data_IF_037179654419
#
_entry.id   IF_037179654419
#
_cell.length_a   1.000
_cell.length_b   1.000
_cell.length_c   1.000
_cell.angle_alpha   90.00
_cell.angle_beta   90.00
_cell.angle_gamma   90.00
#
_symmetry.space_group_name_H-M   'P 1'
#
loop_
_entity.id
_entity.type
_entity.pdbx_description
1 polymer ?
#
# COMPACT_ATOMS: atom_id res chain seq x y z
N UNK A 1 38.06 -83.58 28.92
CA UNK A 1 39.49 -82.78 29.38
C UNK A 1 40.17 -82.71 28.33
N UNK A 2 40.55 -82.04 28.23
CA UNK A 2 41.51 -80.98 26.66
C UNK A 2 40.62 -82.48 25.41
N UNK A 3 40.44 -81.62 24.35
CA UNK A 3 40.82 -80.70 23.39
C UNK A 3 40.24 -80.68 21.61
N UNK A 4 39.74 -78.95 21.48
CA UNK A 4 40.74 -78.36 20.51
C UNK A 4 40.54 -78.70 19.20
N UNK A 5 39.51 -77.20 18.72
CA UNK A 5 39.68 -76.87 17.22
C UNK A 5 39.59 -77.28 16.03
N UNK A 6 38.69 -76.11 15.61
CA UNK A 6 38.25 -76.26 13.85
C UNK A 6 38.30 -77.20 13.00
N UNK A 7 36.84 -76.54 12.11
CA UNK A 7 36.97 -76.37 10.54
C UNK A 7 35.80 -75.87 9.97
N UNK A 8 36.34 -74.84 9.33
CA UNK A 8 34.85 -73.50 8.61
C UNK A 8 34.82 -74.80 7.32
N UNK A 9 32.97 -73.98 7.42
CA UNK A 9 32.31 -74.56 5.84
C UNK A 9 31.63 -73.47 5.74
N UNK A 10 32.04 -72.43 4.64
CA UNK A 10 31.59 -71.41 3.92
C UNK A 10 29.99 -71.60 3.95
N UNK A 11 29.47 -70.26 3.77
CA UNK A 11 27.95 -70.25 3.47
C UNK A 11 28.08 -68.74 2.11
N UNK A 12 28.18 -69.03 0.87
CA UNK A 12 28.18 -68.31 -0.19
C UNK A 12 26.77 -67.41 0.21
N UNK A 13 26.97 -66.91 0.82
CA UNK A 13 25.18 -65.57 0.34
C UNK A 13 25.23 -65.23 -0.55
N UNK A 14 24.31 -65.28 -2.13
CA UNK A 14 24.18 -64.76 -3.15
C UNK A 14 23.03 -63.47 -3.05
N UNK A 15 24.12 -62.12 -3.17
CA UNK A 15 23.32 -60.99 -2.85
C UNK A 15 22.82 -61.15 -4.23
N UNK A 16 21.41 -61.40 -4.42
CA UNK A 16 20.66 -60.55 -5.49
C UNK A 16 21.19 -58.96 -5.28
N UNK A 17 21.57 -58.36 -5.66
CA UNK A 17 21.56 -56.93 -6.38
C UNK A 17 20.52 -56.44 -7.25
N UNK A 18 19.44 -55.92 -6.75
CA UNK A 18 18.74 -55.42 -7.57
C UNK A 18 19.00 -53.68 -7.90
N UNK A 19 19.95 -54.24 -9.04
CA UNK A 19 20.15 -53.06 -9.85
C UNK A 19 19.17 -52.49 -10.87
N UNK A 20 18.11 -52.30 -10.13
CA UNK A 20 16.64 -51.16 -10.95
C UNK A 20 17.67 -49.93 -11.78
N UNK A 21 18.19 -50.46 -13.59
CA UNK A 21 18.39 -48.91 -13.66
C UNK A 21 17.18 -47.73 -13.92
N UNK A 22 18.09 -46.57 -13.30
CA UNK A 22 17.11 -45.41 -13.17
C UNK A 22 17.73 -44.92 -14.25
N UNK A 23 17.58 -45.19 -15.67
CA UNK A 23 18.18 -43.95 -17.01
C UNK A 23 17.46 -43.01 -16.97
N UNK A 24 17.77 -41.94 -15.92
CA UNK A 24 18.23 -40.75 -17.08
C UNK A 24 16.94 -39.98 -16.66
N UNK A 25 15.64 -39.67 -15.45
CA UNK A 25 15.02 -38.99 -15.44
C UNK A 25 16.58 -37.23 -15.28
N UNK A 26 16.14 -36.31 -15.79
CA UNK A 26 16.69 -35.40 -15.64
C UNK A 26 16.10 -34.75 -14.97
N UNK A 27 16.02 -33.65 -13.71
CA UNK A 27 15.62 -33.35 -12.66
C UNK A 27 15.17 -31.72 -13.44
N UNK A 28 13.79 -31.83 -13.54
CA UNK A 28 13.28 -30.35 -14.36
C UNK A 28 13.85 -28.98 -13.91
N UNK A 29 14.12 -28.65 -14.93
CA UNK A 29 14.70 -27.12 -14.94
C UNK A 29 13.90 -26.08 -13.82
N UNK A 30 15.05 -25.30 -13.18
CA UNK A 30 14.08 -24.35 -12.26
C UNK A 30 13.78 -22.97 -13.07
N UNK A 31 12.52 -22.45 -12.47
CA UNK A 31 12.03 -21.23 -13.09
C UNK A 31 11.87 -20.43 -12.14
N UNK A 32 12.62 -19.45 -12.25
CA UNK A 32 12.24 -17.97 -11.13
C UNK A 32 11.00 -17.54 -11.95
N UNK A 33 10.01 -17.21 -10.81
CA UNK A 33 8.74 -16.26 -10.90
C UNK A 33 8.84 -15.52 -9.86
N UNK A 34 8.32 -14.58 -10.35
CA UNK A 34 8.17 -13.50 -9.31
C UNK A 34 6.55 -12.76 -9.45
N UNK A 35 5.97 -13.26 -8.47
CA UNK A 35 4.44 -12.52 -8.17
C UNK A 35 4.12 -10.68 -7.61
N UNK A 36 3.71 -10.11 -8.08
CA UNK A 36 2.95 -8.75 -7.36
C UNK A 36 1.60 -8.77 -7.75
N UNK A 37 1.42 -7.98 -6.45
CA UNK A 37 0.26 -7.65 -5.96
C UNK A 37 -0.34 -5.96 -6.43
N UNK A 38 -0.86 -5.87 -7.37
CA UNK A 38 -1.07 -4.55 -7.91
C UNK A 38 -2.57 -3.78 -8.42
N UNK A 39 -3.38 -4.92 -7.07
CA UNK A 39 -4.89 -5.29 -7.32
C UNK A 39 -5.43 -3.89 -6.17
N UNK A 40 -5.73 -2.69 -6.52
CA UNK A 40 -6.36 -1.91 -5.32
C UNK A 40 -7.33 -1.94 -4.60
N UNK A 41 -8.29 -2.38 -4.83
CA UNK A 41 -9.30 -3.00 -4.23
C UNK A 41 -9.00 -4.07 -2.96
N UNK A 42 -7.98 -4.67 -3.01
CA UNK A 42 -7.16 -5.38 -2.11
C UNK A 42 -6.10 -5.02 -0.92
N UNK A 43 -6.46 -5.04 0.28
CA UNK A 43 -5.39 -4.90 1.07
C UNK A 43 -4.33 -5.45 0.90
N UNK A 44 -4.33 -6.61 0.74
CA UNK A 44 -3.14 -7.99 0.55
C UNK A 44 -4.11 -9.02 0.10
N UNK A 45 -3.51 -9.69 -0.85
CA UNK A 45 -3.71 -11.02 -1.30
C UNK A 45 -2.51 -12.36 -1.09
N UNK A 46 -3.41 -13.53 -1.03
CA UNK A 46 -2.99 -14.70 -0.26
C UNK A 46 -2.42 -15.19 -2.03
N UNK A 47 -1.49 -15.84 -2.47
CA UNK A 47 -0.95 -16.66 -3.71
C UNK A 47 -0.27 -17.50 -3.03
N UNK A 48 -0.78 -18.82 -4.02
CA UNK A 48 -0.30 -20.10 -3.31
C UNK A 48 0.01 -21.22 -4.87
N UNK A 49 0.87 -21.87 -5.02
CA UNK A 49 0.73 -23.12 -5.65
C UNK A 49 -0.35 -23.94 -6.02
N UNK A 50 -0.43 -24.46 -4.82
CA UNK A 50 -1.59 -25.69 -4.42
C UNK A 50 -2.17 -25.20 -3.43
N UNK A 51 -3.23 -26.08 -2.81
CA UNK A 51 -3.65 -25.40 -1.21
C UNK A 51 -2.90 -25.97 -0.27
N UNK A 52 -1.61 -26.54 -0.62
CA UNK A 52 -0.62 -26.17 0.81
C UNK A 52 -0.10 -24.82 0.71
N UNK A 53 -0.41 -25.15 2.10
CA UNK A 53 0.07 -23.70 2.99
C UNK A 53 1.59 -23.42 2.99
N UNK A 54 2.46 -24.05 2.83
CA UNK A 54 3.78 -24.03 3.04
C UNK A 54 4.63 -23.18 1.92
N UNK A 55 4.04 -23.12 0.70
CA UNK A 55 4.79 -22.65 -0.48
C UNK A 55 3.74 -21.52 -0.86
N UNK A 56 3.12 -20.39 0.00
CA UNK A 56 2.37 -19.47 -0.37
C UNK A 56 2.83 -18.23 0.21
N UNK A 57 2.78 -16.86 -0.56
CA UNK A 57 3.09 -15.60 0.25
C UNK A 57 1.41 -14.69 0.63
N UNK A 58 1.32 -13.93 1.15
CA UNK A 58 0.60 -12.66 1.86
C UNK A 58 0.97 -11.22 1.06
N UNK A 59 0.62 -11.01 -0.27
CA UNK A 59 1.40 -9.65 -0.90
C UNK A 59 0.75 -8.55 -0.69
N UNK A 60 0.62 -7.62 0.39
CA UNK A 60 0.45 -6.45 0.47
C UNK A 60 0.50 -5.58 -0.75
N UNK A 61 -0.71 -4.55 -1.54
CA UNK A 61 -0.75 -3.69 -2.29
C UNK A 61 0.86 -2.97 -2.48
N UNK A 62 1.20 -3.36 -4.21
CA UNK A 62 2.61 -2.95 -4.31
C UNK A 62 3.56 -3.87 -3.91
N UNK A 63 3.61 -4.77 -3.25
CA UNK A 63 4.60 -5.61 -3.12
C UNK A 63 4.49 -6.78 -4.11
N UNK A 64 5.57 -7.56 -3.84
CA UNK A 64 6.39 -8.47 -5.05
C UNK A 64 7.22 -9.50 -3.84
N UNK A 65 6.76 -10.86 -4.49
CA UNK A 65 7.98 -12.25 -3.69
C UNK A 65 8.19 -12.71 -5.04
N UNK A 66 9.45 -13.28 -4.78
CA UNK A 66 10.10 -14.49 -5.58
C UNK A 66 9.94 -15.69 -5.52
N UNK A 67 10.20 -16.65 -6.48
CA UNK A 67 9.62 -17.99 -6.35
C UNK A 67 10.81 -18.84 -7.04
N UNK A 68 10.40 -20.02 -6.50
CA UNK A 68 11.43 -20.83 -7.57
C UNK A 68 10.69 -22.30 -7.69
N UNK A 69 10.05 -22.75 -8.77
CA UNK A 69 9.67 -23.49 -9.23
C UNK A 69 10.77 -24.63 -10.75
N UNK A 70 9.56 -26.13 -10.56
CA UNK A 70 10.32 -26.49 -11.82
C UNK A 70 9.35 -25.98 -13.02
N UNK A 71 10.08 -26.71 -14.22
CA UNK A 71 9.22 -26.44 -15.24
C UNK A 71 8.22 -27.55 -15.64
N UNK A 72 7.24 -26.82 -15.43
CA UNK A 72 5.42 -27.74 -15.63
C UNK A 72 4.29 -26.89 -15.65
N UNK A 73 3.38 -27.32 -15.92
CA UNK A 73 2.18 -26.46 -15.88
C UNK A 73 1.58 -26.67 -14.51
N UNK A 74 1.03 -25.70 -13.92
CA UNK A 74 0.83 -25.37 -12.07
C UNK A 74 -0.63 -24.58 -12.38
N UNK A 75 -1.46 -25.08 -11.24
CA UNK A 75 -2.57 -24.82 -11.09
C UNK A 75 -2.16 -23.21 -9.60
N UNK A 76 -2.05 -21.81 -10.18
CA UNK A 76 -2.16 -20.89 -9.24
C UNK A 76 -2.86 -20.53 -8.35
N UNK A 77 -3.30 -20.19 -7.32
CA UNK A 77 -4.58 -20.01 -6.47
C UNK A 77 -4.29 -18.63 -5.99
N UNK A 78 -5.15 -17.40 -5.90
CA UNK A 78 -4.92 -16.40 -5.34
C UNK A 78 -6.42 -16.23 -4.38
N UNK A 79 -6.29 -16.14 -2.87
CA UNK A 79 -7.32 -15.58 -2.28
C UNK A 79 -7.36 -14.22 -1.78
N UNK A 80 -8.45 -13.67 -1.31
CA UNK A 80 -8.47 -12.34 -0.47
C UNK A 80 -8.34 -12.83 0.43
N UNK A 81 -8.19 -11.92 1.02
CA UNK A 81 -7.54 -11.99 3.10
C UNK A 81 -10.14 -11.57 3.39
N UNK A 82 -10.10 -12.17 4.54
CA UNK A 82 -11.62 -12.38 5.05
C UNK A 82 -11.58 -11.79 6.64
N UNK A 83 -11.88 -10.11 6.89
CA UNK A 83 -11.81 -9.84 8.35
C UNK A 83 -12.75 -10.66 9.29
N UNK A 84 -13.76 -11.90 8.72
CA UNK A 84 -14.55 -12.39 9.69
C UNK A 84 -14.50 -13.86 8.94
N UNK A 85 -15.46 -14.76 9.36
CA UNK A 85 -15.90 -16.03 8.90
C UNK A 85 -16.49 -16.41 7.73
N UNK A 86 -16.37 -15.20 6.71
CA UNK A 86 -16.55 -15.62 5.69
C UNK A 86 -15.69 -16.57 4.76
N UNK A 87 -16.00 -17.11 4.12
CA UNK A 87 -15.16 -17.84 3.24
C UNK A 87 -14.65 -16.76 2.13
N UNK A 88 -13.34 -16.99 1.65
CA UNK A 88 -12.61 -16.14 0.99
C UNK A 88 -12.85 -16.65 -0.42
N UNK A 89 -12.94 -14.95 -1.26
CA UNK A 89 -13.41 -15.68 -3.30
C UNK A 89 -11.46 -16.38 -2.92
N UNK A 90 -11.68 -17.02 -4.38
CA UNK A 90 -10.46 -17.44 -4.72
C UNK A 90 -10.73 -17.55 -6.44
N UNK A 91 -9.58 -17.17 -6.71
CA UNK A 91 -9.30 -16.95 -8.35
C UNK A 91 -8.55 -17.86 -8.76
N UNK A 92 -8.12 -18.49 -9.97
CA UNK A 92 -7.32 -19.54 -10.32
C UNK A 92 -7.00 -19.20 -11.71
N UNK A 93 -5.35 -19.52 -11.93
CA UNK A 93 -4.87 -19.42 -13.46
C UNK A 93 -4.03 -20.15 -13.85
N UNK A 94 -3.35 -21.58 -14.89
CA UNK A 94 -2.97 -22.31 -15.37
C UNK A 94 -2.02 -22.34 -16.08
N UNK A 95 -0.48 -20.83 -16.08
CA UNK A 95 0.46 -20.96 -17.07
C UNK A 95 1.17 -22.26 -17.14
N UNK A 96 1.87 -22.64 -17.94
CA UNK A 96 2.93 -23.52 -18.06
C UNK A 96 4.44 -22.66 -18.58
N UNK A 97 4.70 -23.21 -17.17
CA UNK A 97 6.23 -22.91 -16.88
C UNK A 97 7.67 -23.40 -17.74
N UNK A 98 7.90 -22.81 -18.86
CA UNK A 98 9.12 -23.19 -19.48
C UNK A 98 10.74 -23.15 -18.84
N UNK A 99 11.69 -23.59 -18.78
CA UNK A 99 12.78 -23.74 -18.30
C UNK A 99 13.95 -23.30 -19.00
N UNK A 100 13.31 -22.31 -20.34
CA UNK A 100 13.93 -21.34 -21.03
C UNK A 100 13.74 -19.55 -20.60
N UNK A 101 12.64 -19.82 -19.79
CA UNK A 101 12.13 -18.40 -19.30
C UNK A 101 12.03 -18.17 -17.62
N UNK A 102 12.25 -17.09 -17.18
CA UNK A 102 11.67 -16.61 -16.01
C UNK A 102 10.53 -15.71 -16.35
N UNK A 103 9.76 -15.62 -15.20
CA UNK A 103 8.32 -15.40 -15.34
C UNK A 103 8.06 -14.14 -13.88
N UNK A 104 7.27 -12.90 -14.79
CA UNK A 104 6.63 -11.99 -13.49
C UNK A 104 4.90 -12.83 -13.91
N UNK A 105 4.40 -12.56 -12.59
CA UNK A 105 3.04 -12.59 -12.83
C UNK A 105 2.47 -11.15 -11.85
N UNK A 106 1.71 -10.75 -12.72
CA UNK A 106 0.78 -9.35 -12.48
C UNK A 106 -0.25 -9.56 -11.92
N UNK A 107 -1.23 -9.26 -10.56
CA UNK A 107 -2.36 -9.51 -10.23
C UNK A 107 -2.74 -8.40 -9.74
N UNK A 108 -3.29 -7.73 -11.40
CA UNK A 108 -4.20 -7.20 -11.31
C UNK A 108 -5.53 -7.54 -10.91
N UNK A 109 -6.69 -5.76 -11.47
CA UNK A 109 -7.73 -6.39 -10.92
C UNK A 109 -8.82 -5.46 -11.95
N UNK A 110 -9.56 -5.84 -12.24
CA UNK A 110 -11.08 -6.09 -13.52
C UNK A 110 -12.48 -5.19 -12.72
N UNK A 111 -12.85 -4.76 -12.16
CA UNK A 111 -14.23 -4.98 -11.67
C UNK A 111 -14.40 -5.62 -9.98
N UNK A 112 -13.36 -5.66 -9.77
CA UNK A 112 -13.52 -6.20 -8.09
C UNK A 112 -12.89 -7.51 -8.13
N UNK A 113 -12.31 -8.03 -9.72
CA UNK A 113 -11.55 -9.13 -9.44
C UNK A 113 -10.54 -9.38 -10.49
N UNK A 114 -9.68 -10.48 -9.76
CA UNK A 114 -8.59 -10.58 -9.88
C UNK A 114 -8.36 -11.22 -11.35
N UNK A 115 -7.27 -10.30 -12.04
CA UNK A 115 -7.19 -10.82 -13.58
C UNK A 115 -5.38 -10.64 -13.48
N UNK A 116 -4.73 -12.05 -13.58
CA UNK A 116 -3.56 -12.21 -13.94
C UNK A 116 -2.47 -11.90 -14.72
N UNK A 117 -1.34 -11.02 -15.16
CA UNK A 117 -0.57 -11.05 -16.34
C UNK A 117 0.22 -11.72 -16.51
N UNK A 118 0.50 -12.59 -16.95
CA UNK A 118 1.83 -12.94 -17.30
C UNK A 118 2.69 -12.75 -17.88
N UNK A 119 3.74 -12.63 -17.88
CA UNK A 119 5.07 -11.89 -18.62
C UNK A 119 6.33 -12.97 -18.38
N UNK A 120 6.42 -13.32 -20.04
CA UNK A 120 7.50 -14.32 -19.73
C UNK A 120 9.06 -13.30 -20.25
N UNK A 121 10.04 -14.21 -19.41
CA UNK A 121 11.22 -13.34 -19.89
C UNK A 121 12.32 -13.93 -20.40
N UNK A 122 12.31 -13.89 -21.55
CA UNK A 122 13.68 -14.27 -22.29
C UNK A 122 14.83 -13.79 -21.37
N UNK A 123 16.73 -14.91 -21.20
CA UNK A 123 17.78 -14.39 -21.29
C UNK A 123 17.99 -12.78 -21.41
N UNK A 124 18.25 -12.18 -20.30
CA UNK A 124 18.71 -11.42 -20.60
C UNK A 124 19.92 -10.78 -21.37
N UNK A 125 20.47 -9.79 -22.52
CA UNK A 125 20.83 -9.63 -23.31
C UNK A 125 22.45 -8.88 -22.63
N UNK A 126 23.45 -9.57 -22.68
CA UNK A 126 24.38 -8.76 -21.86
C UNK A 126 25.40 -7.20 -22.16
N UNK A 127 24.51 -7.01 -23.24
CA UNK A 127 24.90 -5.46 -23.09
C UNK A 127 23.95 -4.62 -23.55
N UNK A 128 22.33 -5.53 -23.10
CA UNK A 128 21.15 -4.19 -23.44
C UNK A 128 20.36 -4.06 -22.14
N UNK A 129 19.58 -3.51 -21.94
CA UNK A 129 18.30 -3.56 -21.15
C UNK A 129 17.61 -4.66 -21.68
N UNK A 130 17.04 -5.85 -20.91
CA UNK A 130 15.87 -6.18 -21.17
C UNK A 130 14.34 -5.44 -20.42
N UNK A 131 13.41 -4.66 -21.16
CA UNK A 131 12.43 -3.96 -20.49
C UNK A 131 11.20 -4.88 -21.00
N UNK A 132 10.59 -5.12 -20.02
CA UNK A 132 8.89 -4.79 -20.15
C UNK A 132 8.11 -4.19 -19.51
N UNK A 133 6.72 -3.70 -19.95
CA UNK A 133 5.77 -2.69 -19.53
C UNK A 133 4.68 -3.48 -19.57
N UNK A 134 4.02 -3.56 -18.73
CA UNK A 134 2.48 -4.16 -18.64
C UNK A 134 1.08 -2.67 -17.74
N UNK A 135 0.15 -2.58 -18.12
CA UNK A 135 -0.62 -1.33 -17.82
C UNK A 135 -1.60 -2.40 -17.52
N UNK A 136 -1.79 -2.07 -15.88
CA UNK A 136 -2.59 -2.77 -14.32
C UNK A 136 -3.32 -1.67 -14.12
N UNK A 137 -3.56 -0.42 -14.66
CA UNK A 137 -4.41 0.27 -14.16
C UNK A 137 -5.81 0.39 -14.94
N UNK A 138 -6.57 -0.45 -14.93
CA UNK A 138 -7.89 -0.93 -15.83
C UNK A 138 -9.26 0.21 -16.12
N UNK A 139 -8.71 1.40 -15.41
CA UNK A 139 -9.50 2.56 -15.35
C UNK A 139 -9.54 3.47 -16.13
N UNK A 140 -7.43 3.50 -16.77
CA UNK A 140 -7.26 4.20 -17.70
C UNK A 140 -7.01 4.09 -19.39
N UNK A 141 -6.99 4.92 -19.84
CA UNK A 141 -7.50 4.68 -21.27
C UNK A 141 -5.65 4.02 -21.82
N UNK A 142 -5.66 3.46 -22.90
CA UNK A 142 -4.26 2.97 -23.43
C UNK A 142 -2.97 3.91 -23.00
N UNK A 143 -1.83 3.21 -22.74
CA UNK A 143 -0.95 4.37 -22.79
C UNK A 143 0.15 4.64 -23.88
N UNK A 144 1.03 5.66 -24.03
CA UNK A 144 2.29 5.28 -24.38
C UNK A 144 3.16 5.64 -23.99
N UNK A 145 4.60 4.79 -24.00
CA UNK A 145 5.45 4.72 -22.99
C UNK A 145 6.94 5.20 -23.55
N UNK A 146 7.29 6.22 -22.54
CA UNK A 146 7.95 7.05 -23.40
C UNK A 146 9.48 6.59 -22.70
N UNK A 147 10.72 6.35 -22.99
CA UNK A 147 11.76 5.95 -22.09
C UNK A 147 13.09 6.40 -22.96
N UNK A 148 13.29 8.25 -22.69
CA UNK A 148 14.08 9.21 -22.98
C UNK A 148 15.65 9.34 -22.09
N UNK A 149 16.55 10.19 -22.22
CA UNK A 149 17.92 10.03 -21.83
C UNK A 149 17.34 11.38 -20.93
N UNK A 150 18.02 11.44 -19.67
CA UNK A 150 17.90 12.44 -18.81
C UNK A 150 17.35 13.88 -19.06
N UNK A 151 16.68 14.81 -19.04
CA UNK A 151 16.47 16.34 -19.40
C UNK A 151 15.93 16.03 -21.38
N UNK A 152 15.83 15.12 -21.58
CA UNK A 152 16.09 15.42 -22.88
C UNK A 152 14.14 15.66 -23.16
N UNK A 153 13.62 15.46 -22.33
CA UNK A 153 12.01 15.07 -22.40
C UNK A 153 11.43 14.20 -23.75
N UNK A 154 9.84 14.46 -23.88
CA UNK A 154 8.92 13.55 -25.40
C UNK A 154 8.80 14.64 -26.57
N UNK A 155 9.08 16.10 -26.66
CA UNK A 155 9.08 16.78 -27.74
C UNK A 155 9.27 16.60 -28.65
N UNK A 156 8.37 15.71 -29.67
CA UNK A 156 9.26 15.05 -31.08
C UNK A 156 9.73 13.68 -30.85
N UNK A 157 9.45 13.13 -29.82
CA UNK A 157 10.34 11.76 -29.32
C UNK A 157 8.88 10.73 -29.97
N UNK A 158 9.32 9.54 -30.55
CA UNK A 158 8.12 8.83 -30.84
C UNK A 158 8.45 7.77 -29.35
N UNK A 159 7.03 7.10 -28.66
CA UNK A 159 6.90 6.47 -28.04
C UNK A 159 7.74 5.07 -28.50
N UNK A 160 8.08 4.22 -27.57
CA UNK A 160 8.68 2.99 -27.40
C UNK A 160 7.84 2.06 -27.39
N UNK A 161 6.37 2.04 -27.47
CA UNK A 161 5.17 1.43 -27.49
C UNK A 161 3.59 1.89 -27.14
N UNK A 162 2.59 1.29 -27.24
CA UNK A 162 1.23 1.57 -26.73
C UNK A 162 0.72 0.36 -26.32
N UNK A 163 -0.15 0.77 -25.78
CA UNK A 163 -0.28 -0.76 -24.95
C UNK A 163 -1.79 -0.63 -24.24
N UNK A 164 -3.02 -0.86 -23.86
CA UNK A 164 -4.40 -1.03 -23.37
C UNK A 164 -4.05 -1.78 -21.99
N UNK A 165 -4.80 -1.54 -21.34
CA UNK A 165 -5.35 -2.08 -19.84
C UNK A 165 -4.90 -3.64 -20.27
N UNK A 166 -4.21 -4.65 -19.39
CA UNK A 166 -4.16 -5.56 -19.25
C UNK A 166 -2.77 -6.26 -20.31
N UNK A 167 -2.84 -4.85 -21.06
CA UNK A 167 -1.60 -5.73 -21.98
C UNK A 167 -0.14 -5.15 -21.66
N UNK A 168 0.72 -6.14 -22.66
CA UNK A 168 2.49 -5.47 -22.29
C UNK A 168 2.88 -5.44 -23.00
N UNK A 169 4.10 -4.71 -23.22
CA UNK A 169 5.51 -4.20 -24.78
C UNK A 169 6.06 -4.97 -23.89
N UNK A 170 7.24 -5.19 -24.97
CA UNK A 170 8.56 -5.72 -24.24
C UNK A 170 9.89 -4.72 -25.27
N UNK A 171 9.95 -3.32 -25.05
CA UNK A 171 11.05 -2.56 -26.00
C UNK A 171 12.08 -2.79 -25.79
N UNK A 172 13.15 -2.85 -26.29
CA UNK A 172 14.60 -2.95 -26.21
C UNK A 172 15.50 -1.55 -26.27
N UNK A 173 16.11 -1.31 -25.51
CA UNK A 173 17.09 -0.29 -25.00
C UNK A 173 18.25 -0.47 -24.79
N UNK A 174 19.46 0.45 -25.14
CA UNK A 174 20.17 0.36 -24.89
C UNK A 174 20.55 0.29 -23.37
N UNK A 175 21.63 0.02 -22.43
CA UNK A 175 21.48 0.00 -20.74
C UNK A 175 21.73 1.42 -20.42
N UNK A 176 21.60 1.95 -19.34
CA UNK A 176 21.97 2.96 -19.08
C UNK A 176 20.77 4.24 -18.51
N UNK A 177 20.69 5.64 -18.31
CA UNK A 177 19.70 6.30 -17.27
C UNK A 177 18.90 6.60 -18.35
N UNK A 178 17.50 6.61 -18.05
CA UNK A 178 16.36 7.45 -18.96
C UNK A 178 15.56 7.96 -17.36
N UNK A 179 14.11 8.42 -17.93
CA UNK A 179 13.38 9.67 -17.36
C UNK A 179 12.18 7.74 -18.20
N UNK A 180 11.17 7.91 -17.31
CA UNK A 180 10.23 7.29 -18.20
C UNK A 180 8.99 8.09 -17.92
N UNK A 181 8.15 8.54 -18.97
CA UNK A 181 7.05 9.45 -19.37
C UNK A 181 5.68 8.31 -20.07
N UNK A 182 4.42 8.15 -19.29
CA UNK A 182 3.39 7.76 -19.47
C UNK A 182 2.50 8.72 -20.06
N UNK A 183 1.85 8.73 -21.26
CA UNK A 183 1.04 9.60 -21.65
C UNK A 183 -0.38 8.48 -22.08
N UNK A 184 -1.56 9.05 -22.58
CA UNK A 184 -2.69 8.64 -23.38
C UNK A 184 -1.72 8.16 -24.63
N UNK A 185 -2.28 7.53 -25.24
CA UNK A 185 -1.59 6.36 -26.67
C UNK A 185 -2.31 7.97 -27.40
N UNK A 186 -1.08 8.32 -28.32
CA UNK A 186 -1.35 8.83 -29.38
C UNK A 186 -1.54 10.88 -28.75
N UNK A 187 -1.63 10.75 -27.97
CA UNK A 187 -1.82 12.48 -27.00
C UNK A 187 -0.61 12.63 -26.08
N UNK A 188 0.30 13.30 -26.40
CA UNK A 188 1.73 13.31 -25.88
C UNK A 188 1.68 14.45 -25.10
N UNK A 189 0.73 15.47 -25.08
CA UNK A 189 0.12 16.49 -24.15
C UNK A 189 -0.63 15.80 -22.70
N UNK A 190 -1.27 14.61 -22.82
CA UNK A 190 -1.51 14.01 -21.54
C UNK A 190 -0.93 13.14 -21.06
N UNK A 191 -0.08 13.88 -20.29
CA UNK A 191 1.07 12.86 -19.59
C UNK A 191 0.32 12.54 -17.99
N UNK A 192 0.29 11.25 -17.78
CA UNK A 192 -0.06 10.69 -16.47
C UNK A 192 1.06 10.67 -15.30
N UNK A 193 2.56 10.55 -16.01
CA UNK A 193 3.60 9.96 -15.15
C UNK A 193 4.83 10.80 -15.92
N UNK A 194 5.69 11.24 -15.20
CA UNK A 194 7.02 11.39 -15.61
C UNK A 194 8.13 10.94 -14.54
N UNK A 195 8.69 10.54 -14.41
CA UNK A 195 9.53 9.63 -12.89
C UNK A 195 10.75 10.93 -13.11
N UNK A 196 11.72 10.64 -12.05
CA UNK A 196 13.09 11.16 -11.99
C UNK A 196 14.02 9.91 -12.54
N UNK A 197 15.32 10.57 -12.77
CA UNK A 197 15.98 9.55 -13.46
C UNK A 197 16.34 7.82 -12.80
N UNK A 198 15.83 7.19 -14.10
CA UNK A 198 16.21 5.43 -13.38
C UNK A 198 17.24 5.06 -14.16
N UNK A 199 18.11 4.16 -13.71
CA UNK A 199 18.95 2.86 -14.34
C UNK A 199 18.47 2.10 -14.88
N UNK A 200 18.28 1.50 -16.05
CA UNK A 200 18.26 0.39 -16.48
C UNK A 200 19.25 -0.53 -16.88
N UNK A 201 19.90 -1.21 -15.53
CA UNK A 201 21.46 -2.61 -16.36
C UNK A 201 21.29 -2.71 -17.41
N UNK A 202 22.35 -3.27 -18.38
CA UNK A 202 22.67 -4.01 -19.05
C UNK A 202 22.78 -5.85 -18.56
N UNK A 203 22.42 -6.93 -19.11
CA UNK A 203 21.81 -8.02 -17.97
C UNK A 203 20.85 -8.20 -17.58
N UNK A 204 20.02 -7.30 -17.30
CA UNK A 204 18.99 -7.29 -16.04
C UNK A 204 17.73 -7.12 -16.55
N UNK A 205 16.77 -8.25 -16.54
CA UNK A 205 15.20 -7.51 -16.37
C UNK A 205 14.67 -6.71 -15.78
N UNK A 206 13.63 -5.56 -16.22
CA UNK A 206 13.65 -4.55 -15.87
C UNK A 206 11.89 -4.51 -16.02
N UNK A 207 11.09 -4.72 -15.35
CA UNK A 207 9.71 -4.79 -15.90
C UNK A 207 8.98 -3.57 -15.00
N UNK A 208 8.77 -2.82 -15.68
CA UNK A 208 7.18 -1.93 -15.31
C UNK A 208 6.16 -1.82 -15.53
N UNK A 209 5.56 -2.21 -13.89
CA UNK A 209 4.32 -2.33 -13.78
C UNK A 209 3.44 -0.88 -13.39
N UNK A 210 2.52 -0.45 -14.49
CA UNK A 210 1.43 0.57 -14.12
C UNK A 210 0.52 0.22 -13.27
N UNK A 211 0.54 1.02 -12.06
CA UNK A 211 -0.16 0.45 -11.31
C UNK A 211 -1.08 2.21 -10.62
N UNK A 212 -2.45 1.34 -10.53
CA UNK A 212 -3.62 2.21 -10.24
C UNK A 212 -3.22 2.55 -8.88
N UNK A 213 -3.18 4.35 -8.46
CA UNK A 213 -3.21 4.69 -7.41
C UNK A 213 -4.40 4.44 -6.42
N UNK A 214 -5.65 4.15 -6.87
CA UNK A 214 -6.85 3.74 -6.17
C UNK A 214 -7.04 4.98 -4.84
N UNK A 215 -6.48 5.93 -5.12
CA UNK A 215 -6.62 7.21 -4.25
C UNK A 215 -5.92 7.18 -2.80
N UNK A 216 -4.79 6.34 -3.09
CA UNK A 216 -3.38 6.76 -2.13
C UNK A 216 -2.47 7.79 -2.51
N UNK A 217 -3.31 8.67 -2.94
CA UNK A 217 -2.76 10.35 -3.04
C UNK A 217 -3.55 11.36 -4.19
N UNK A 218 -2.40 11.98 -5.04
CA UNK A 218 -2.99 13.11 -5.35
C UNK A 218 -2.41 12.77 -6.98
N UNK A 219 -2.08 11.23 -7.55
CA UNK A 219 -1.21 11.00 -8.41
C UNK A 219 -2.58 9.76 -9.02
N UNK A 220 -2.56 8.84 -9.96
CA UNK A 220 -3.60 8.59 -10.73
C UNK A 220 -2.88 6.96 -10.89
N UNK A 221 -1.63 7.19 -11.13
CA UNK A 221 -0.97 5.79 -11.51
C UNK A 221 0.51 6.19 -10.74
N UNK A 222 0.96 5.27 -10.09
CA UNK A 222 2.62 5.11 -9.77
C UNK A 222 3.21 4.03 -10.63
N UNK A 223 4.79 3.56 -10.77
CA UNK A 223 5.58 2.52 -11.42
C UNK A 223 5.15 1.94 -10.38
N UNK A 224 5.59 0.41 -10.58
CA UNK A 224 6.41 -0.48 -9.66
C UNK A 224 7.55 -0.94 -10.76
N UNK A 225 8.33 -1.03 -10.45
CA UNK A 225 10.13 -1.32 -10.93
C UNK A 225 10.12 -2.59 -10.40
N UNK A 226 9.70 -3.73 -10.73
CA UNK A 226 10.46 -4.54 -10.60
C UNK A 226 11.81 -5.39 -11.73
N UNK A 227 12.91 -5.00 -10.99
CA UNK A 227 14.63 -5.23 -10.68
C UNK A 227 14.63 -6.12 -9.79
N UNK A 228 16.25 -6.22 -9.55
CA UNK A 228 16.52 -6.91 -8.34
C UNK A 228 16.10 -6.78 -6.68
N UNK A 229 15.85 -5.16 -6.68
CA UNK A 229 14.86 -5.14 -5.53
C UNK A 229 13.66 -4.31 -6.43
N UNK A 230 12.77 -4.49 -5.65
CA UNK A 230 11.33 -3.63 -6.47
C UNK A 230 11.36 -2.04 -5.64
N UNK A 231 10.83 -1.71 -6.29
CA UNK A 231 10.97 0.00 -5.88
C UNK A 231 9.22 0.95 -7.37
N UNK A 232 9.15 1.48 -5.97
CA UNK A 232 8.11 2.44 -6.52
C UNK A 232 8.36 3.87 -7.33
N UNK A 233 7.80 4.43 -8.35
CA UNK A 233 8.64 5.27 -9.26
C UNK A 233 7.10 6.10 -9.09
N UNK A 234 7.63 7.29 -8.82
CA UNK A 234 6.39 8.32 -8.77
C UNK A 234 6.23 9.36 -9.85
N UNK A 235 5.68 10.09 -10.20
CA UNK A 235 5.54 11.75 -10.36
C UNK A 235 6.63 12.47 -10.56
N UNK A 236 7.39 12.70 -10.85
CA UNK A 236 8.13 13.67 -10.19
C UNK A 236 7.63 15.25 -9.87
N UNK A 237 6.59 15.59 -10.68
CA UNK A 237 5.86 16.36 -11.28
C UNK A 237 4.11 16.56 -9.88
N UNK A 238 4.36 15.53 -9.25
CA UNK A 238 3.42 15.46 -8.72
C UNK A 238 2.99 16.03 -7.10
N UNK A 239 1.97 16.95 -7.04
CA UNK A 239 1.81 17.48 -5.84
C UNK A 239 1.60 16.94 -4.53
N UNK A 240 1.87 17.48 -3.29
CA UNK A 240 1.50 17.13 -2.18
C UNK A 240 0.64 17.83 -2.13
N UNK A 241 -0.39 16.86 -1.60
CA UNK A 241 -2.48 17.49 -0.64
C UNK A 241 -1.87 17.54 0.84
N UNK A 242 -2.64 18.04 1.39
CA UNK A 242 -2.80 18.25 2.70
C UNK A 242 -4.33 18.84 3.10
N UNK A 243 -4.97 17.78 4.43
CA UNK A 243 -6.22 18.53 4.48
C UNK A 243 -6.10 19.02 6.40
N UNK A 244 -6.21 19.56 6.96
CA UNK A 244 -6.27 19.66 8.72
C UNK A 244 -7.40 19.67 9.11
N UNK A 245 -7.47 19.57 10.41
CA UNK A 245 -8.86 19.07 11.51
C UNK A 245 -7.95 19.74 12.39
N UNK A 246 -9.31 20.81 13.05
CA UNK A 246 -8.75 21.22 13.93
C UNK A 246 -9.47 20.88 15.53
N UNK A 247 -8.39 20.28 16.51
CA UNK A 247 -8.55 19.63 17.49
C UNK A 247 -8.31 20.60 18.52
N UNK A 248 -8.23 22.02 18.12
CA UNK A 248 -8.13 22.56 19.24
C UNK A 248 -8.87 23.14 20.69
N UNK A 249 -8.31 22.81 21.93
CA UNK A 249 -9.20 22.66 23.09
C UNK A 249 -10.32 23.74 23.60
N UNK A 250 -10.19 25.14 23.18
CA UNK A 250 -10.91 25.86 23.55
C UNK A 250 -12.16 25.86 21.99
N UNK A 251 -12.03 24.83 21.20
CA UNK A 251 -12.83 24.48 19.89
C UNK A 251 -13.22 26.10 19.51
N UNK A 252 -13.04 26.83 19.31
CA UNK A 252 -12.68 27.96 18.75
C UNK A 252 -12.36 27.65 17.32
N UNK A 253 -13.06 28.31 16.26
CA UNK A 253 -12.58 28.21 14.87
C UNK A 253 -11.03 29.08 14.36
N UNK A 254 -10.37 28.01 13.72
CA UNK A 254 -8.95 29.07 13.52
C UNK A 254 -8.48 29.21 11.78
N UNK A 255 -8.13 30.05 11.62
CA UNK A 255 -7.00 29.77 10.00
C UNK A 255 -5.77 29.17 9.93
N UNK A 256 -5.69 28.73 9.21
CA UNK A 256 -4.44 27.81 8.68
C UNK A 256 -4.02 28.74 7.26
N UNK A 257 -2.51 29.32 7.56
CA UNK A 257 -1.39 29.65 6.07
C UNK A 257 -0.13 28.78 5.97
N UNK A 258 -0.06 28.90 5.12
CA UNK A 258 1.84 28.54 4.37
C UNK A 258 2.04 29.71 4.63
N UNK A 259 3.82 29.31 5.33
CA UNK A 259 4.58 30.42 4.96
C UNK A 259 4.03 31.96 5.27
N UNK A 260 3.30 32.11 6.24
CA UNK A 260 3.19 33.02 6.96
C UNK A 260 1.90 34.08 5.93
N UNK A 261 1.48 33.68 4.60
CA UNK A 261 0.70 34.05 3.68
C UNK A 261 -0.71 34.19 4.35
N UNK A 262 -1.28 35.23 5.43
CA UNK A 262 -2.39 35.09 5.86
C UNK A 262 -3.41 36.23 5.07
N UNK A 263 -3.33 36.59 3.98
CA UNK A 263 -4.25 37.18 3.56
C UNK A 263 -4.18 36.72 1.85
N UNK A 264 -5.09 36.12 0.78
CA UNK A 264 -5.67 35.04 1.90
C UNK A 264 -5.11 33.70 2.66
N UNK A 265 -5.96 33.31 3.60
CA UNK A 265 -4.87 32.58 4.20
C UNK A 265 -5.27 31.21 3.58
N UNK A 266 -4.73 30.17 3.65
CA UNK A 266 -5.08 28.66 2.70
C UNK A 266 -6.39 28.10 3.32
N UNK A 267 -6.69 28.51 4.23
CA UNK A 267 -8.16 27.75 5.26
C UNK A 267 -8.47 28.85 5.95
N UNK A 268 -9.42 29.56 6.21
CA UNK A 268 -10.42 30.64 6.94
C UNK A 268 -11.17 29.99 7.66
N UNK A 269 -11.09 29.78 9.13
CA UNK A 269 -12.39 29.61 10.11
C UNK A 269 -12.53 28.18 10.27
N UNK A 270 -11.56 27.48 10.42
CA UNK A 270 -11.82 25.76 10.36
C UNK A 270 -12.79 25.19 11.54
N UNK A 271 -13.62 25.08 11.98
CA UNK A 271 -14.51 24.93 12.29
C UNK A 271 -14.10 23.22 13.26
N UNK A 272 -14.26 23.40 15.03
CA UNK A 272 -13.79 22.57 16.02
C UNK A 272 -14.19 21.01 14.99
N UNK A 273 -13.29 20.24 15.07
CA UNK A 273 -13.79 18.84 15.01
C UNK A 273 -14.45 18.37 13.52
N UNK A 274 -14.35 19.55 12.73
CA UNK A 274 -14.59 19.28 11.01
C UNK A 274 -12.54 18.96 10.31
N UNK A 275 -13.09 18.79 8.94
CA UNK A 275 -11.79 18.37 8.26
C UNK A 275 -12.14 19.44 6.97
N UNK A 276 -10.96 20.03 6.86
CA UNK A 276 -10.61 20.76 5.63
C UNK A 276 -10.89 19.98 4.49
N UNK A 277 -11.26 20.32 3.03
CA UNK A 277 -10.66 19.56 1.91
C UNK A 277 -9.50 19.46 1.79
N UNK A 278 -8.74 18.68 1.08
CA UNK A 278 -7.67 18.74 0.74
C UNK A 278 -6.96 19.87 -0.08
N UNK A 279 -5.67 20.34 -0.15
CA UNK A 279 -5.21 21.35 -0.61
C UNK A 279 -3.88 21.31 -1.17
N UNK A 280 -3.23 21.74 -1.75
CA UNK A 280 -2.04 21.55 -2.56
C UNK A 280 -0.58 21.96 -1.04
N UNK A 281 0.03 20.85 -1.20
CA UNK A 281 1.24 21.91 -0.08
C UNK A 281 2.64 21.59 -0.68
N UNK A 282 3.14 22.27 -0.29
CA UNK A 282 4.33 22.43 -1.25
C UNK A 282 5.50 20.55 -0.25
N UNK A 283 6.54 20.70 -1.60
CA UNK A 283 7.19 19.26 -1.75
C UNK A 283 8.70 19.40 -0.69
N UNK A 284 8.93 20.90 -0.95
CA UNK A 284 9.97 21.35 -0.26
C UNK A 284 9.25 21.69 1.10
N UNK A 285 9.62 21.92 1.98
CA UNK A 285 10.03 22.52 3.35
C UNK A 285 9.52 23.93 3.76
N UNK A 286 7.95 23.78 4.45
CA UNK A 286 7.25 24.82 4.14
C UNK A 286 7.07 25.43 5.43
N UNK A 287 6.31 26.49 5.78
CA UNK A 287 5.81 26.43 7.57
C UNK A 287 4.53 26.13 7.48
N UNK A 288 4.02 26.01 7.97
CA UNK A 288 2.12 25.86 8.57
C UNK A 288 2.10 26.54 9.04
N UNK A 289 1.34 27.35 9.93
CA UNK A 289 0.76 28.31 10.43
C UNK A 289 -0.41 28.17 10.94
N UNK A 290 -0.80 28.24 11.84
CA UNK A 290 -2.44 28.49 12.65
C UNK A 290 -2.46 29.63 13.52
N UNK A 291 -3.52 30.73 13.12
CA UNK A 291 -3.69 31.25 13.82
C UNK A 291 -5.44 31.75 14.52
N UNK A 292 -5.61 32.10 15.59
CA UNK A 292 -7.13 32.70 15.48
C UNK A 292 -7.47 33.48 14.22
N UNK A 293 -9.12 33.09 14.02
CA UNK A 293 -9.28 33.81 13.20
C UNK A 293 -9.52 35.46 13.27
N UNK A 294 -8.76 36.09 12.30
CA UNK A 294 -8.81 37.77 11.74
C UNK A 294 -8.26 38.05 12.65
N UNK A 295 -6.53 37.50 13.37
CA UNK A 295 -6.02 37.59 14.44
C UNK A 295 -4.51 36.87 13.75
N UNK A 296 -3.94 36.92 12.92
CA UNK A 296 -2.72 36.86 12.42
C UNK A 296 -1.64 37.55 12.91
N UNK A 297 -1.76 37.99 14.08
CA UNK A 297 -0.45 38.60 15.27
C UNK A 297 -0.07 37.42 16.14
N UNK A 298 -1.43 36.61 16.74
CA UNK A 298 -1.48 35.30 17.42
C UNK A 298 -1.38 34.15 16.65
N UNK A 299 0.14 33.83 16.59
CA UNK A 299 1.01 32.36 16.08
C UNK A 299 0.95 31.47 17.30
N UNK A 300 -0.42 30.53 16.80
CA UNK A 300 -0.63 29.32 17.98
C UNK A 300 -0.04 27.72 17.03
N UNK A 301 0.42 27.96 16.63
CA UNK A 301 1.12 26.79 15.69
C UNK A 301 2.34 27.82 14.57
N UNK A 302 3.21 27.35 14.42
CA UNK A 302 4.60 27.37 13.49
C UNK A 302 5.20 25.92 13.32
N UNK A 303 4.89 25.32 12.40
CA UNK A 303 5.06 23.56 12.30
C UNK A 303 6.09 23.92 10.57
N UNK A 304 6.93 23.59 11.04
CA UNK A 304 8.19 23.09 9.33
C UNK A 304 7.53 21.91 8.75
N UNK A 305 6.99 21.48 7.61
CA UNK A 305 6.72 19.85 7.52
C UNK A 305 7.38 19.95 5.45
N UNK A 306 7.63 19.16 5.21
CA UNK A 306 7.53 19.19 3.81
C UNK A 306 6.73 17.77 3.44
N UNK A 307 6.09 18.35 1.98
CA UNK A 307 4.97 17.33 1.71
C UNK A 307 5.14 16.19 0.57
N UNK A 308 5.22 15.03 0.69
CA UNK A 308 5.38 14.06 -0.19
C UNK A 308 4.80 13.67 -1.19
N UNK A 309 5.67 14.16 -2.24
CA UNK A 309 5.06 14.19 -3.74
C UNK A 309 4.10 13.29 -4.30
N UNK A 310 2.62 13.60 -4.38
CA UNK A 310 2.04 12.26 -4.88
C UNK A 310 1.24 12.17 -3.99
N UNK A 311 1.55 12.37 -2.77
CA UNK A 311 0.68 12.24 -1.31
C UNK A 311 -0.32 12.44 -1.04
N UNK A 312 -1.30 12.04 -0.18
CA UNK A 312 -2.43 13.28 0.44
C UNK A 312 -1.98 13.10 1.78
N UNK A 313 -2.02 13.65 2.89
CA UNK A 313 -2.34 13.78 4.60
C UNK A 313 -2.76 14.31 4.93
N UNK A 314 -3.11 13.74 6.33
CA UNK A 314 -4.06 15.03 7.37
C UNK A 314 -3.06 15.18 8.13
N UNK A 315 -3.21 16.46 8.56
CA UNK A 315 -2.39 16.93 10.00
C UNK A 315 -3.58 17.59 11.12
N UNK A 316 -3.78 17.10 12.21
CA UNK A 316 -4.34 17.29 13.04
C UNK A 316 -3.33 18.21 13.98
N UNK A 317 -4.18 19.23 14.43
CA UNK A 317 -3.37 20.22 15.11
C UNK A 317 -4.48 20.47 16.78
N UNK A 318 -3.75 20.13 17.97
CA UNK A 318 -4.70 20.46 19.20
C UNK A 318 -3.55 20.85 20.24
N UNK A 319 -4.17 20.83 21.18
CA UNK A 319 -3.81 21.80 22.32
C UNK A 319 -4.54 23.08 22.96
N UNK A 320 -4.09 23.70 23.59
CA UNK A 320 -4.51 25.02 24.26
C UNK A 320 -3.75 26.27 23.26
N UNK A 321 -4.89 27.18 23.37
CA UNK A 321 -4.83 28.55 22.43
C UNK A 321 -3.45 28.89 22.44
N UNK A 322 -2.60 29.31 21.82
CA UNK A 322 -1.44 29.94 22.00
C UNK A 322 -0.02 28.95 22.23
N UNK A 323 -0.59 27.17 22.34
CA UNK A 323 0.80 26.39 22.14
C UNK A 323 -0.15 25.18 21.75
N UNK A 324 -0.33 25.40 20.37
CA UNK A 324 -1.08 24.48 19.73
C UNK A 324 0.17 23.43 19.33
N UNK A 325 -0.03 22.28 19.22
CA UNK A 325 0.81 21.36 18.32
C UNK A 325 0.34 20.46 17.51
N UNK A 326 0.98 19.63 16.49
CA UNK A 326 0.43 18.68 15.45
C UNK A 326 1.17 17.52 15.47
N UNK A 327 0.08 16.81 14.90
CA UNK A 327 0.32 15.45 14.24
C UNK A 327 -0.16 15.43 13.05
N UNK A 328 0.83 14.41 12.22
CA UNK A 328 0.70 14.53 10.50
C UNK A 328 0.70 12.67 10.07
N UNK A 329 -0.36 12.30 9.37
CA UNK A 329 -0.31 11.20 8.90
C UNK A 329 -0.26 11.32 7.45
N UNK A 330 0.31 10.28 6.15
CA UNK A 330 -0.03 10.06 5.20
C UNK A 330 -1.36 9.30 4.68
N UNK A 331 -2.36 9.68 3.89
CA UNK A 331 -3.46 8.99 3.53
C UNK A 331 -3.44 8.06 2.71
N UNK A 332 -4.03 6.41 2.97
CA UNK A 332 -4.60 5.61 1.93
C UNK A 332 -5.63 5.77 1.75
N UNK A 333 -6.30 6.32 0.88
CA UNK A 333 -7.19 6.80 0.20
C UNK A 333 -8.00 5.57 -0.37
N UNK A 334 -7.69 4.10 -0.68
CA UNK A 334 -7.99 3.60 -1.46
C UNK A 334 -9.24 2.97 -0.70
N UNK A 335 -10.30 2.53 -1.69
CA UNK A 335 -11.47 1.60 -0.97
C UNK A 335 -11.02 0.40 -1.48
N UNK A 336 -11.38 -0.38 -0.32
CA UNK A 336 -11.48 -1.81 -0.49
C UNK A 336 -12.58 -2.36 -1.12
N UNK A 337 -12.16 -3.85 -1.07
CA UNK A 337 -13.89 -4.26 -2.18
C UNK A 337 -14.64 -4.93 -0.75
N UNK A 338 -13.80 -5.55 0.39
CA UNK A 338 -14.42 -6.16 0.63
C UNK A 338 -14.47 -5.83 2.57
N UNK A 339 -14.00 -4.34 3.08
CA UNK A 339 -13.60 -3.86 4.21
C UNK A 339 -13.68 -2.06 4.42
N UNK A 340 -13.89 -1.63 5.31
CA UNK A 340 -13.93 0.05 5.51
C UNK A 340 -12.73 0.09 6.10
N UNK A 341 -12.26 1.03 6.28
CA UNK A 341 -11.02 1.78 6.66
C UNK A 341 -11.72 2.34 7.32
N UNK A 342 -10.91 2.61 9.00
CA UNK A 342 -11.21 3.50 9.93
C UNK A 342 -10.01 4.26 10.13
N UNK A 343 -9.53 5.56 10.58
CA UNK A 343 -8.39 6.21 11.20
C UNK A 343 -8.97 6.73 12.20
N UNK A 344 -7.94 6.33 13.21
CA UNK A 344 -8.45 7.22 14.41
C UNK A 344 -7.57 8.30 14.62
N UNK A 345 -7.57 9.16 15.62
CA UNK A 345 -7.35 10.70 15.80
C UNK A 345 -7.45 10.85 17.29
N UNK A 346 -6.57 11.59 18.07
CA UNK A 346 -7.23 11.73 19.53
C UNK A 346 -6.15 13.64 19.40
N UNK A 347 -7.47 14.33 19.83
CA UNK A 347 -7.20 15.10 20.32
C UNK A 347 -7.34 15.85 22.10
N UNK A 348 -7.10 15.00 22.77
CA UNK A 348 -7.57 14.12 23.97
C UNK A 348 -6.78 14.98 24.84
N UNK A 349 -7.00 16.09 25.22
CA UNK A 349 -5.06 16.54 26.58
C UNK A 349 -5.53 16.01 27.72
N UNK A 350 -6.72 16.08 28.10
CA UNK A 350 -6.88 15.55 29.31
C UNK A 350 -6.40 14.36 30.03
N UNK A 351 -5.76 13.84 29.36
CA UNK A 351 -5.51 12.32 29.40
C UNK A 351 -3.93 12.10 29.07
N UNK A 352 -3.26 11.17 29.21
CA UNK A 352 -1.63 11.18 28.87
C UNK A 352 -2.13 10.73 27.72
N UNK A 353 -2.73 9.15 27.32
CA UNK A 353 -3.46 8.71 26.12
C UNK A 353 -4.80 8.68 26.70
N UNK A 354 -5.41 8.11 25.21
CA UNK A 354 -6.89 7.68 25.25
C UNK A 354 -6.51 6.11 24.44
N UNK A 355 -7.21 4.66 24.57
CA UNK A 355 -7.37 3.83 23.72
C UNK A 355 -9.17 3.84 23.10
N UNK A 356 -8.81 3.61 22.00
CA UNK A 356 -10.02 2.88 21.58
C UNK A 356 -10.15 1.88 21.18
N UNK A 357 -11.60 1.30 21.74
CA UNK A 357 -11.83 0.17 21.53
C UNK A 357 -13.23 -0.35 20.55
N UNK A 358 -13.01 -1.24 19.88
CA UNK A 358 -14.40 -1.02 18.94
C UNK A 358 -14.90 -2.90 19.58
N UNK A 359 -15.72 -2.94 19.56
CA UNK A 359 -16.82 -4.61 19.85
C UNK A 359 -17.77 -4.25 18.74
N UNK A 360 -18.69 -5.67 18.92
CA UNK A 360 -20.01 -5.87 18.51
C UNK A 360 -20.91 -5.28 19.08
N UNK A 361 -22.05 -5.13 18.84
CA UNK A 361 -22.99 -3.82 19.81
C UNK A 361 -23.81 -5.01 20.84
N UNK A 362 -23.27 -4.56 21.87
CA UNK A 362 -23.80 -4.97 23.63
C UNK A 362 -22.67 -5.64 23.98
N UNK A 363 -21.40 -6.11 23.20
CA UNK A 363 -20.27 -6.79 23.61
C UNK A 363 -19.13 -5.82 25.13
N UNK A 364 -18.71 -6.87 26.07
CA UNK A 364 -17.93 -6.05 27.10
C UNK A 364 -16.95 -5.27 26.37
N UNK A 365 -16.58 -3.90 26.77
CA UNK A 365 -15.85 -3.05 26.15
C UNK A 365 -14.23 -3.50 27.02
N UNK A 366 -14.15 -4.31 28.08
CA UNK A 366 -13.16 -4.82 29.06
C UNK A 366 -12.08 -6.09 27.99
N UNK A 367 -12.11 -5.84 26.84
CA UNK A 367 -10.67 -6.45 25.89
C UNK A 367 -9.83 -6.02 26.40
N UNK A 368 -8.50 -6.99 25.98
CA UNK A 368 -7.42 -7.01 26.52
C UNK A 368 -6.28 -5.72 25.65
N UNK A 369 -6.54 -5.50 24.20
CA UNK A 369 -6.41 -5.27 23.32
C UNK A 369 -6.96 -3.63 22.26
N UNK A 370 -7.03 -3.04 22.91
CA UNK A 370 -7.29 -1.29 22.15
C UNK A 370 -6.87 -1.82 20.65
N UNK A 371 -7.76 -1.06 19.94
CA UNK A 371 -7.55 -1.14 18.34
C UNK A 371 -6.25 0.09 18.18
N UNK A 372 -6.49 0.80 19.10
CA UNK A 372 -5.65 2.14 18.83
C UNK A 372 -5.27 2.81 20.19
N UNK A 373 -4.42 3.13 20.64
CA UNK A 373 -3.68 3.50 21.65
C UNK A 373 -3.06 5.29 21.09
N UNK A 374 -3.75 6.44 21.52
CA UNK A 374 -3.01 7.61 20.80
C UNK A 374 -2.99 8.99 22.11
N UNK A 375 -2.06 9.49 22.54
CA UNK A 375 -1.69 10.39 22.68
C UNK A 375 -2.21 12.12 22.00
N UNK A 376 -2.32 13.03 23.00
CA UNK A 376 -3.00 14.15 22.01
C UNK A 376 -1.66 15.44 21.60
N UNK A 377 -1.70 15.37 20.52
CA UNK A 377 -2.47 15.11 19.16
C UNK A 377 -1.87 13.85 18.63
N UNK A 378 -2.48 13.26 18.33
CA UNK A 378 -2.12 12.04 17.77
C UNK A 378 -3.00 11.35 16.72
N UNK A 379 -2.72 10.66 15.54
CA UNK A 379 -2.99 9.86 14.52
C UNK A 379 -2.74 8.85 14.52
N UNK A 380 -3.47 7.70 14.44
CA UNK A 380 -2.95 6.24 14.15
C UNK A 380 -2.16 6.15 12.84
N UNK A 381 -0.88 6.00 12.94
CA UNK A 381 0.07 5.43 11.70
C UNK A 381 -0.69 4.23 10.59
N UNK A 382 -1.46 3.49 10.68
CA UNK A 382 -2.73 3.19 9.97
C UNK A 382 -3.73 3.19 9.81
N UNK A 383 -4.47 2.86 8.83
CA UNK A 383 -6.30 2.59 8.70
C UNK A 383 -6.51 1.11 10.03
N UNK A 384 -7.08 1.11 10.97
CA UNK A 384 -8.07 -0.02 11.00
C UNK A 384 -8.94 -0.57 10.10
N UNK A 385 -8.73 -1.98 9.28
CA UNK A 385 -9.39 -2.37 8.71
C UNK A 385 -10.74 -3.20 9.45
N UNK A 386 -12.17 -2.86 8.95
CA UNK A 386 -13.08 -3.81 9.37
C UNK A 386 -14.28 -4.54 8.69
N UNK A 387 -14.43 -5.33 9.02
CA UNK A 387 -15.58 -5.93 8.27
C UNK A 387 -17.31 -5.10 8.10
N UNK A 388 -18.08 -5.14 6.82
CA UNK A 388 -18.97 -3.91 6.89
C UNK A 388 -20.02 -4.78 7.71
N UNK A 389 -20.49 -3.53 8.56
CA UNK A 389 -21.27 -3.80 9.96
C UNK A 389 -21.77 -2.95 10.97
N UNK A 390 -22.29 -3.23 12.16
CA UNK A 390 -22.20 -2.16 13.43
C UNK A 390 -21.32 -2.60 14.30
N UNK A 391 -20.82 -1.68 14.76
CA UNK A 391 -19.98 -1.47 16.00
C UNK A 391 -20.18 -0.86 17.17
N UNK A 392 -20.01 -0.71 18.03
CA UNK A 392 -19.43 -0.04 19.28
C UNK A 392 -18.43 0.85 19.43
N UNK A 393 -18.29 1.63 19.83
CA UNK A 393 -16.92 2.47 19.64
C UNK A 393 -16.96 3.28 21.29
N UNK A 394 -15.88 2.49 21.94
CA UNK A 394 -15.46 3.35 23.38
C UNK A 394 -14.22 3.63 23.28
N UNK A 395 -13.65 4.65 24.43
CA UNK A 395 -12.78 5.25 25.20
C UNK A 395 -12.35 5.14 26.46
N UNK A 396 -11.00 4.79 26.59
CA UNK A 396 -10.82 4.12 28.16
C UNK A 396 -9.28 5.16 28.02
N UNK A 397 -9.10 5.03 29.37
CA UNK A 397 -8.08 5.43 29.75
C UNK A 397 -6.52 4.23 29.26
N UNK A 398 -5.99 4.85 28.72
CA UNK A 398 -5.01 3.94 28.59
C UNK A 398 -4.22 3.42 29.13
N UNK A 399 -3.95 1.62 28.63
CA UNK A 399 -3.43 0.89 29.30
C UNK A 399 -4.53 0.42 30.78
N UNK A 400 -6.02 1.18 30.96
CA UNK A 400 -6.96 0.59 32.17
C UNK A 400 -7.73 0.37 31.58
N UNK A 401 -9.06 -0.66 32.61
CA UNK A 401 -10.69 -0.50 32.25
C UNK A 401 -11.57 0.89 32.53
N UNK A 402 -10.39 1.85 32.94
CA UNK A 402 -11.26 3.19 33.06
C UNK A 402 -11.87 3.79 31.90
N UNK A 403 -13.23 3.54 31.63
CA UNK A 403 -14.48 4.32 30.56
C UNK A 403 -14.19 5.80 30.72
N UNK A 404 -13.93 6.41 29.67
CA UNK A 404 -13.78 7.67 29.39
C UNK A 404 -14.92 7.82 28.67
N UNK A 405 -15.54 7.45 27.09
CA UNK A 405 -16.79 7.59 26.73
C UNK A 405 -17.38 6.06 26.44
N UNK A 406 -18.46 6.21 25.52
CA UNK A 406 -19.35 4.98 24.81
C UNK A 406 -20.38 4.42 25.79
N UNK A 407 -21.00 3.75 25.00
CA UNK A 407 -20.95 2.68 23.92
C UNK A 407 -21.53 3.96 22.99
N UNK A 408 -20.22 4.48 21.91
CA UNK A 408 -20.91 4.96 20.18
C UNK A 408 -21.29 4.07 19.61
N UNK A 409 -22.53 3.74 18.89
CA UNK A 409 -22.76 3.20 17.83
C UNK A 409 -22.80 3.58 16.43
N UNK A 410 -21.75 3.03 15.77
CA UNK A 410 -21.32 3.00 14.17
C UNK A 410 -21.78 2.24 13.36
N UNK A 411 -22.15 3.00 11.87
CA UNK A 411 -22.31 1.15 10.67
C UNK A 411 -20.93 1.89 9.72
N UNK A 412 -20.49 1.12 9.37
CA UNK A 412 -19.41 0.81 8.42
C UNK A 412 -20.02 -0.37 6.91
N UNK A 413 -19.66 0.81 5.80
CA UNK A 413 -20.07 -0.35 4.68
C UNK A 413 -18.47 -0.78 4.07
N UNK A 414 -18.69 -1.27 2.94
CA UNK A 414 -17.57 -2.09 2.29
C UNK A 414 -16.94 -0.96 1.28
N UNK A 415 -15.62 -0.85 1.35
CA UNK A 415 -15.34 0.54 0.48
C UNK A 415 -14.99 2.10 1.47
N UNK A 416 -15.96 1.84 2.40
CA UNK A 416 -16.23 3.25 3.22
C UNK A 416 -14.21 3.16 3.64
N UNK A 417 -14.28 4.81 4.02
CA UNK A 417 -13.47 5.55 4.67
C UNK A 417 -13.44 6.38 5.77
N UNK A 418 -13.68 5.97 6.70
CA UNK A 418 -14.24 6.68 8.04
C UNK A 418 -13.04 7.46 9.67
N UNK A 419 -12.97 8.13 9.91
CA UNK A 419 -12.23 8.98 10.27
C UNK A 419 -13.26 8.96 12.40
N UNK A 420 -11.98 8.78 13.49
CA UNK A 420 -12.34 9.32 14.93
C UNK A 420 -11.90 9.98 15.17
N UNK A 421 -12.47 10.86 15.62
CA UNK A 421 -11.45 12.38 16.63
C UNK A 421 -11.97 12.08 17.62
N UNK A 422 -11.27 11.37 18.55
CA UNK A 422 -11.24 11.77 19.97
C UNK A 422 -11.28 13.53 20.86
N UNK A 423 -11.90 13.32 21.25
CA UNK A 423 -12.34 15.05 22.50
C UNK A 423 -12.16 15.00 23.03
N UNK A 424 -11.73 16.07 24.27
CA UNK A 424 -11.78 16.43 25.73
C UNK A 424 -13.55 16.56 26.70
N UNK A 425 -13.41 15.80 26.96
CA UNK A 425 -14.94 15.88 27.82
C UNK A 425 -15.32 16.75 28.53
N UNK A 426 -16.21 17.06 28.86
CA UNK A 426 -17.47 18.95 29.48
C UNK A 426 -16.29 18.93 30.85
N UNK A 427 -15.78 17.37 31.88
CA UNK A 427 -15.22 17.62 32.97
C UNK A 427 -13.85 16.80 32.53
N UNK A 428 -12.89 17.02 34.17
CA UNK A 428 -11.63 16.11 33.69
C UNK A 428 -11.66 14.78 34.15
N UNK A 429 -13.13 14.16 33.97
CA UNK A 429 -12.50 12.60 33.92
C UNK A 429 -13.41 11.92 32.28
N UNK A 430 -14.16 12.64 31.45
CA UNK A 430 -14.55 12.36 30.05
C UNK A 430 -13.81 12.50 29.15
N UNK A 431 -14.28 11.71 27.97
CA UNK A 431 -14.01 12.17 26.59
C UNK A 431 -15.10 12.30 25.41
N UNK A 432 -15.47 12.92 24.65
CA UNK A 432 -15.90 13.10 23.42
C UNK A 432 -15.47 11.96 22.71
N UNK A 433 -16.05 11.91 21.19
CA UNK A 433 -16.20 11.54 20.25
C UNK A 433 -16.85 12.00 19.07
N UNK A 434 -16.10 11.69 17.75
CA UNK A 434 -16.66 12.86 16.64
C UNK A 434 -16.50 11.34 15.97
N UNK A 435 -17.35 11.58 14.69
CA UNK A 435 -17.45 10.77 13.66
C UNK A 435 -17.80 11.90 12.62
N UNK A 436 -16.27 11.52 11.72
CA UNK A 436 -15.46 12.55 10.76
C UNK A 436 -15.94 11.20 9.61
N UNK A 437 -17.28 10.88 8.96
CA UNK A 437 -17.82 10.40 8.02
C UNK A 437 -17.15 9.49 6.94
N UNK A 438 -17.83 8.81 5.75
CA UNK A 438 -16.75 8.39 4.85
C UNK A 438 -16.36 9.60 3.99
N UNK A 439 -14.90 9.52 4.49
CA UNK A 439 -14.38 10.83 3.54
C UNK A 439 -13.31 10.53 2.36
N UNK A 440 -12.65 11.17 1.65
CA UNK A 440 -11.91 10.82 0.43
C UNK A 440 -10.40 10.71 0.75
#
# INVERSE_FOLDING_TARGET
MKISYVTSCGLVCAALILAGCDDGRQAPRKVGVRVANVAPGFEQLEFRREQDTRNGATLSFKDSQEFVYDADTYDFFISERTLNDTAARTWTFAPQLDGAFSYTFVLTEVGGEIQPVVIEHSEPPATDAQVAAVHAASGLPALDLYLERPGVGIAGATPRGSFNAQEQIAPRLPSGDYELTLTAAGDPANVFLTTTTITLPAGTESTFVVVPEGGQGSAQISVLLLQGLPSILYDRNAIAELRYVNGATDQAPRDVAIDSQFSPPLFSAIPFGEETPYAPYPTAAAKINVTPVGNSGALELDQTLAGVPGQRATMLFAGPAGTLTSAFSVDDGRRLNLEAKLRFMSAVSQFFAVDFVITFPGEDPNVLFPVASLAAPGISSSYVPLAPGEYDLYLRQAGTVTLLSGPTRFTVAAGGLYGVLAVDGPDTATAGVRFLGDFP
#
